data_IF_765808265425
#
_entry.id   IF_765808265425
#
_cell.length_a   1.000
_cell.length_b   1.000
_cell.length_c   1.000
_cell.angle_alpha   90.00
_cell.angle_beta   90.00
_cell.angle_gamma   90.00
#
_symmetry.space_group_name_H-M   'P 1'
#
loop_
_entity.id
_entity.type
_entity.pdbx_description
1 polymer ?
#
# COMPACT_ATOMS: atom_id res chain seq x y z
N UNK A 1 1.71 -14.04 5.78
CA UNK A 1 1.89 -11.54 5.75
C UNK A 1 2.41 -11.17 6.48
N UNK A 2 2.84 -10.38 5.70
CA UNK A 2 3.93 -9.01 6.08
C UNK A 2 2.94 -7.64 6.69
N UNK A 3 3.50 -6.64 7.71
CA UNK A 3 2.75 -5.81 8.24
C UNK A 3 3.91 -4.58 8.43
N UNK A 4 3.82 -3.73 7.20
CA UNK A 4 5.12 -2.60 7.88
C UNK A 4 4.52 -1.17 8.31
N UNK A 5 4.69 -1.06 9.26
CA UNK A 5 3.44 -0.21 10.20
C UNK A 5 4.19 1.02 11.04
N UNK A 6 3.76 2.17 11.38
CA UNK A 6 4.10 2.82 12.31
C UNK A 6 4.73 4.51 11.59
N UNK A 7 4.82 5.72 12.15
CA UNK A 7 5.27 6.86 12.36
C UNK A 7 6.42 6.70 11.13
N UNK A 8 7.32 5.97 11.56
CA UNK A 8 8.66 6.31 10.61
C UNK A 8 8.54 5.92 9.27
N UNK A 9 9.86 6.57 8.16
CA UNK A 9 10.01 6.53 7.17
C UNK A 9 10.34 4.96 7.20
N UNK A 10 10.26 4.34 5.23
CA UNK A 10 10.76 3.17 5.18
C UNK A 10 9.35 1.97 5.03
N UNK A 11 8.23 2.29 5.10
CA UNK A 11 7.54 1.36 4.76
C UNK A 11 7.29 0.95 3.85
N UNK A 12 6.66 2.14 2.60
CA UNK A 12 6.67 1.55 1.34
C UNK A 12 8.03 1.38 0.67
N UNK A 13 9.15 1.52 1.46
CA UNK A 13 10.42 1.41 1.06
C UNK A 13 10.84 -0.10 1.13
N UNK A 14 10.38 -0.59 2.14
CA UNK A 14 11.00 -1.94 2.61
C UNK A 14 9.70 -2.33 1.67
N UNK A 15 8.70 -2.23 1.29
CA UNK A 15 7.80 -3.23 0.47
C UNK A 15 8.02 -3.47 -1.01
N UNK A 16 9.04 -2.01 -1.29
CA UNK A 16 9.24 -1.83 -2.55
C UNK A 16 11.02 -2.80 -2.69
N UNK A 17 11.15 -2.26 -1.88
CA UNK A 17 12.20 -3.55 -1.79
C UNK A 17 11.94 -5.01 -1.73
N UNK A 18 11.49 -5.58 -1.28
CA UNK A 18 10.81 -7.26 -1.16
C UNK A 18 10.22 -7.02 -2.76
N UNK A 19 9.36 -6.22 -3.26
CA UNK A 19 8.53 -6.53 -4.55
C UNK A 19 9.94 -6.74 -5.86
N UNK A 20 10.99 -6.04 -5.16
CA UNK A 20 12.30 -6.10 -6.32
C UNK A 20 12.91 -7.32 -6.13
N UNK A 21 12.91 -7.58 -4.57
CA UNK A 21 13.68 -9.03 -5.08
C UNK A 21 12.77 -10.26 -5.30
N UNK A 22 11.33 -9.88 -5.35
CA UNK A 22 10.70 -10.94 -5.95
C UNK A 22 10.48 -11.11 -7.25
N UNK A 23 10.74 -10.01 -7.69
CA UNK A 23 11.03 -9.89 -9.27
C UNK A 23 12.20 -10.59 -9.91
N UNK A 24 13.23 -10.56 -8.83
CA UNK A 24 14.42 -10.29 -9.39
C UNK A 24 14.72 -11.70 -8.96
N UNK A 25 13.56 -12.74 -8.65
CA UNK A 25 13.53 -14.54 -8.77
C UNK A 25 12.49 -14.85 -9.71
N UNK A 26 12.10 -14.05 -10.20
CA UNK A 26 11.63 -14.44 -10.91
C UNK A 26 9.33 -14.76 -10.85
N UNK A 27 8.70 -14.35 -9.28
CA UNK A 27 8.24 -14.00 -8.88
C UNK A 27 7.02 -13.35 -9.80
N UNK A 28 5.94 -13.03 -9.77
CA UNK A 28 4.96 -12.65 -10.04
C UNK A 28 4.44 -11.40 -8.68
N UNK A 29 4.56 -9.99 -9.53
CA UNK A 29 4.42 -9.54 -8.14
C UNK A 29 3.34 -8.06 -8.40
N UNK A 30 2.26 -7.55 -7.56
CA UNK A 30 1.16 -7.59 -8.01
C UNK A 30 1.62 -5.64 -6.72
N UNK A 31 1.13 -4.82 -7.53
CA UNK A 31 1.08 -3.75 -6.52
C UNK A 31 -0.38 -3.15 -6.33
N UNK A 32 -0.55 -2.94 -5.16
CA UNK A 32 -1.86 -1.78 -5.09
C UNK A 32 -1.58 -0.51 -3.98
N UNK A 33 -1.68 0.61 -4.77
CA UNK A 33 -1.35 1.44 -4.18
C UNK A 33 -2.40 2.38 -4.00
N UNK A 34 -2.97 2.74 -2.59
CA UNK A 34 -4.26 3.12 -1.93
C UNK A 34 -3.67 4.70 -1.46
N UNK A 35 -4.72 5.69 -1.79
CA UNK A 35 -4.70 6.89 -1.14
C UNK A 35 -3.62 7.61 -1.52
N UNK A 36 -3.11 7.28 -2.76
CA UNK A 36 -2.14 8.31 -3.56
C UNK A 36 -2.15 8.31 -4.89
N UNK A 37 -1.46 9.48 -5.46
CA UNK A 37 -1.98 9.63 -7.07
C UNK A 37 -1.51 9.22 -8.08
N UNK A 38 -0.75 7.80 -7.90
CA UNK A 38 0.34 7.01 -8.41
C UNK A 38 1.51 7.39 -9.32
N UNK A 39 2.57 8.74 -8.96
CA UNK A 39 3.16 9.31 -8.79
C UNK A 39 4.47 8.86 -8.71
N UNK A 40 4.01 7.81 -7.07
CA UNK A 40 5.21 7.57 -6.79
C UNK A 40 6.33 7.18 -7.57
N UNK A 41 7.68 7.60 -6.82
CA UNK A 41 8.47 7.27 -7.99
C UNK A 41 9.26 5.73 -8.55
N UNK A 42 8.63 4.53 -7.30
CA UNK A 42 8.95 3.41 -7.92
C UNK A 42 8.14 2.73 -8.04
N UNK A 43 7.40 3.12 -8.91
CA UNK A 43 5.70 2.92 -9.56
C UNK A 43 6.00 2.12 -10.96
N UNK A 44 7.04 3.05 -11.46
CA UNK A 44 7.27 3.39 -13.06
C UNK A 44 8.91 2.05 -13.35
N UNK A 45 9.69 2.20 -12.12
CA UNK A 45 10.74 1.21 -12.34
C UNK A 45 10.11 -0.49 -12.09
N UNK A 46 9.41 -0.49 -11.23
CA UNK A 46 8.75 -1.85 -10.76
C UNK A 46 7.54 -2.55 -11.87
N UNK A 47 6.83 -1.52 -13.08
CA UNK A 47 6.33 -1.63 -13.85
C UNK A 47 7.05 -2.15 -15.01
N UNK A 48 8.17 -1.61 -14.89
CA UNK A 48 9.26 -1.97 -16.38
C UNK A 48 9.72 -3.27 -16.09
N UNK A 49 10.11 -3.49 -14.95
CA UNK A 49 10.32 -4.94 -14.75
C UNK A 49 9.18 -6.29 -13.67
N UNK A 50 8.34 -5.99 -14.99
CA UNK A 50 7.04 -6.87 -14.76
C UNK A 50 5.91 -6.52 -13.67
N UNK A 51 5.74 -5.75 -12.63
CA UNK A 51 4.73 -5.86 -11.77
C UNK A 51 3.57 -5.18 -12.65
N UNK A 52 2.93 -5.58 -11.77
CA UNK A 52 1.41 -5.38 -12.10
C UNK A 52 0.82 -4.16 -10.94
N UNK A 53 0.83 -3.28 -11.69
CA UNK A 53 0.60 -1.98 -10.68
C UNK A 53 -1.03 -1.71 -11.04
N UNK A 54 -1.43 -1.24 -9.81
CA UNK A 54 -2.51 -0.88 -9.16
C UNK A 54 -3.28 0.68 -8.72
N UNK A 55 -2.75 1.71 -9.54
CA UNK A 55 -2.71 2.86 -8.36
C UNK A 55 -4.02 3.62 -9.16
N UNK A 56 -4.53 4.67 -8.43
CA UNK A 56 -5.24 5.87 -8.39
C UNK A 56 -4.65 6.82 -9.51
N UNK A 57 -4.83 7.12 -10.16
CA UNK A 57 -4.43 8.59 -11.31
C UNK A 57 -4.57 9.77 -10.75
N UNK A 58 -5.33 10.41 -9.87
CA UNK A 58 -5.97 11.53 -8.89
C UNK A 58 -6.29 11.01 -7.83
N UNK A 59 -5.26 11.87 -6.78
CA UNK A 59 -5.95 11.50 -5.01
C UNK A 59 -5.83 12.85 -4.64
N UNK A 60 -6.57 14.29 -5.17
CA UNK A 60 -6.12 15.20 -5.11
C UNK A 60 -6.54 16.50 -3.95
N UNK A 61 -7.06 15.09 -2.91
CA UNK A 61 -7.23 15.96 -1.37
C UNK A 61 -6.60 15.02 -0.71
N UNK A 62 -6.30 15.33 0.70
CA UNK A 62 -6.09 14.37 1.87
C UNK A 62 -7.73 14.37 2.39
N UNK A 63 -7.82 12.92 3.02
CA UNK A 63 -9.34 12.27 3.27
C UNK A 63 -9.85 13.19 3.97
N UNK A 64 -9.14 14.24 5.51
CA UNK A 64 -10.03 15.02 6.27
C UNK A 64 -10.56 16.23 5.54
N UNK A 65 -9.86 16.77 3.65
CA UNK A 65 -10.51 17.71 3.18
C UNK A 65 -11.88 17.10 2.18
N UNK A 66 -11.69 16.13 1.96
CA UNK A 66 -12.92 15.53 1.61
C UNK A 66 -14.33 15.77 1.80
N UNK A 67 -15.22 15.76 1.00
CA UNK A 67 -16.93 16.03 0.93
C UNK A 67 -17.28 14.40 1.35
N UNK A 68 -18.11 14.11 1.61
CA UNK A 68 -19.07 12.88 1.74
C UNK A 68 -19.29 12.54 0.25
N UNK A 69 -19.67 13.04 -0.60
CA UNK A 69 -19.62 12.52 -1.97
C UNK A 69 -18.30 11.94 -2.58
N UNK A 70 -17.02 12.83 -2.11
CA UNK A 70 -15.71 12.82 -2.83
C UNK A 70 -15.39 11.54 -1.75
N UNK A 71 -15.58 11.32 -0.40
CA UNK A 71 -14.82 9.73 0.31
C UNK A 71 -15.53 9.02 -0.32
N UNK A 72 -17.15 9.02 -1.03
CA UNK A 72 -17.51 7.49 -1.77
C UNK A 72 -17.26 7.41 -2.62
N UNK A 73 -17.18 8.35 -3.54
CA UNK A 73 -16.57 8.51 -4.99
C UNK A 73 -14.81 7.63 -4.60
N UNK A 74 -13.73 8.16 -4.28
CA UNK A 74 -12.42 7.54 -3.29
C UNK A 74 -12.74 6.15 -2.89
N UNK A 75 -13.62 5.87 -2.42
CA UNK A 75 -14.05 4.34 -1.62
C UNK A 75 -14.50 3.52 -2.93
N UNK A 76 -15.10 3.68 -4.21
CA UNK A 76 -15.63 2.92 -5.11
C UNK A 76 -14.22 2.87 -5.88
N UNK A 77 -13.55 4.12 -6.18
CA UNK A 77 -12.64 4.09 -6.72
C UNK A 77 -11.52 2.75 -6.75
N UNK A 78 -10.83 3.42 -5.15
CA UNK A 78 -9.84 2.53 -4.37
C UNK A 78 -10.47 0.59 -4.27
N UNK A 79 -11.35 0.59 -3.97
CA UNK A 79 -12.25 -0.85 -3.73
C UNK A 79 -11.98 -1.45 -5.43
N UNK A 80 -12.51 -0.55 -6.75
CA UNK A 80 -12.10 -0.95 -7.62
C UNK A 80 -10.77 -1.44 -8.38
N UNK A 81 -10.02 -1.09 -8.03
CA UNK A 81 -8.47 -0.88 -8.02
C UNK A 81 -8.09 -2.10 -7.32
N UNK A 82 -8.45 -2.86 -5.80
CA UNK A 82 -8.27 -4.04 -5.27
C UNK A 82 -8.92 -5.10 -6.23
N UNK A 83 -10.05 -5.10 -6.63
CA UNK A 83 -10.68 -5.94 -7.54
C UNK A 83 -9.68 -6.20 -8.68
N UNK A 84 -9.37 -5.32 -9.52
CA UNK A 84 -8.50 -5.25 -10.91
C UNK A 84 -7.88 -5.93 -10.62
N UNK A 85 -6.98 -5.51 -9.46
CA UNK A 85 -5.76 -6.84 -8.72
C UNK A 85 -5.75 -8.27 -9.03
N UNK A 86 -7.11 -8.33 -8.13
CA UNK A 86 -7.33 -9.66 -8.08
C UNK A 86 -7.52 -10.49 -9.48
N UNK A 87 -7.61 -10.08 -10.68
CA UNK A 87 -8.03 -10.62 -11.89
C UNK A 87 -6.90 -11.28 -12.10
N UNK A 88 -5.37 -11.39 -11.71
CA UNK A 88 -4.67 -11.96 -12.14
C UNK A 88 -3.58 -12.56 -11.30
N UNK A 89 -3.00 -14.20 -11.20
CA UNK A 89 -2.70 -14.73 -10.29
C UNK A 89 -1.15 -13.42 -9.70
N UNK A 90 -1.07 -13.54 -8.44
CA UNK A 90 0.43 -13.39 -8.17
C UNK A 90 1.17 -13.98 -6.72
N UNK A 91 2.40 -13.84 -6.84
CA UNK A 91 3.09 -14.59 -5.80
C UNK A 91 3.53 -13.51 -4.42
N UNK A 92 2.89 -12.45 -4.64
CA UNK A 92 3.44 -11.04 -3.91
C UNK A 92 2.79 -10.15 -3.93
N UNK A 93 1.78 -9.75 -3.13
CA UNK A 93 0.49 -8.69 -3.21
C UNK A 93 1.29 -7.74 -2.19
N UNK A 94 1.66 -6.91 -2.67
CA UNK A 94 1.75 -5.62 -1.89
C UNK A 94 0.63 -4.23 -1.55
N UNK A 95 -0.03 -4.30 -0.78
CA UNK A 95 -0.84 -3.18 -0.35
C UNK A 95 -0.36 -1.95 0.15
N UNK A 96 0.16 -1.14 -0.51
CA UNK A 96 0.41 0.18 -0.29
C UNK A 96 -0.35 1.09 0.57
N UNK A 97 -0.24 1.48 1.95
CA UNK A 97 -1.76 2.61 2.08
C UNK A 97 -2.32 1.80 2.74
N UNK A 98 -2.52 0.63 2.78
CA UNK A 98 -3.98 -0.45 3.09
C UNK A 98 -4.49 -0.57 4.71
N UNK A 99 -3.99 0.00 5.69
CA UNK A 99 -3.90 0.28 7.16
C UNK A 99 -4.81 1.55 7.04
N UNK A 100 -4.14 2.87 6.50
CA UNK A 100 -5.01 4.20 6.47
C UNK A 100 -6.61 4.07 5.62
N UNK A 101 -6.15 3.36 4.45
CA UNK A 101 -7.52 3.31 3.45
C UNK A 101 -8.42 2.52 4.16
N UNK A 102 -8.08 1.41 5.19
CA UNK A 102 -9.16 0.86 5.88
C UNK A 102 -9.63 1.68 7.08
N UNK A 103 -8.72 1.85 8.16
CA UNK A 103 -9.27 3.10 8.80
C UNK A 103 -10.36 3.94 8.69
N UNK A 104 -9.73 4.85 7.44
CA UNK A 104 -10.70 5.46 6.62
C UNK A 104 -11.87 5.43 6.32
N UNK A 105 -12.10 4.67 6.12
CA UNK A 105 -13.09 3.66 5.32
C UNK A 105 -12.97 3.54 3.78
N UNK A 106 -12.14 4.24 2.88
CA UNK A 106 -11.61 4.96 1.62
C UNK A 106 -11.21 3.55 0.64
N UNK A 107 -11.77 2.35 1.03
CA UNK A 107 -11.59 1.02 0.21
C UNK A 107 -13.11 -0.09 1.53
N UNK A 108 -13.56 -0.79 0.79
CA UNK A 108 -14.08 -2.13 1.21
C UNK A 108 -13.33 -2.43 2.14
N UNK A 109 -13.80 -2.11 3.33
CA UNK A 109 -13.47 -3.30 4.55
C UNK A 109 -13.59 -4.73 4.28
N UNK A 110 -15.11 -5.35 4.21
CA UNK A 110 -14.55 -6.42 3.98
C UNK A 110 -14.14 -7.21 2.96
N UNK A 111 -13.89 -6.79 1.42
CA UNK A 111 -13.59 -6.85 0.37
C UNK A 111 -11.88 -7.03 0.53
N UNK A 112 -11.11 -5.94 1.77
CA UNK A 112 -9.86 -5.62 1.93
C UNK A 112 -9.11 -7.30 2.88
N UNK A 113 -10.13 -7.61 3.82
CA UNK A 113 -9.71 -8.22 5.20
C UNK A 113 -9.97 -9.67 4.48
N UNK A 114 -10.84 -9.82 2.98
CA UNK A 114 -11.02 -11.36 2.73
C UNK A 114 -9.39 -11.55 1.84
N UNK A 115 -9.46 -10.31 1.08
CA UNK A 115 -8.52 -10.66 0.20
C UNK A 115 -6.97 -11.45 0.81
N UNK A 116 -6.63 -10.41 1.86
CA UNK A 116 -5.90 -10.53 2.58
C UNK A 116 -6.01 -11.95 3.23
N UNK A 117 -6.89 -12.44 4.41
CA UNK A 117 -7.00 -14.15 4.68
C UNK A 117 -7.19 -14.77 4.18
N UNK A 118 -7.94 -14.77 2.96
CA UNK A 118 -8.11 -15.43 1.70
C UNK A 118 -7.44 -16.01 1.04
N UNK A 119 -6.47 -15.09 0.77
CA UNK A 119 -5.33 -15.39 -0.15
C UNK A 119 -5.14 -16.75 -0.75
N UNK A 120 -4.60 -16.63 -2.22
CA UNK A 120 -4.11 -18.45 -2.05
C UNK A 120 -2.87 -19.00 -1.57
N UNK A 121 -3.00 -19.94 -1.34
CA UNK A 121 -1.89 -20.58 -0.82
C UNK A 121 -0.70 -20.23 -1.39
N UNK A 122 0.65 -19.93 -1.06
CA UNK A 122 1.71 -19.56 -1.73
C UNK A 122 1.62 -17.66 -2.20
N UNK A 123 1.06 -17.26 -2.09
CA UNK A 123 0.86 -16.03 -2.35
C UNK A 123 0.96 -15.13 -0.73
N UNK A 124 2.35 -14.39 -1.00
CA UNK A 124 2.43 -13.96 -0.03
C UNK A 124 1.73 -12.52 0.16
N UNK A 125 1.41 -11.92 0.79
CA UNK A 125 1.24 -10.61 1.33
C UNK A 125 1.57 -9.13 1.95
N UNK A 126 1.70 -8.32 1.43
CA UNK A 126 2.05 -7.24 2.38
C UNK A 126 1.23 -5.92 2.80
N UNK A 127 1.21 -5.61 4.07
CA UNK A 127 0.59 -4.04 4.14
C UNK A 127 1.07 -3.29 4.70
N UNK A 128 1.41 -1.84 4.50
CA UNK A 128 1.80 -1.03 5.13
C UNK A 128 0.84 0.11 5.62
N UNK A 129 1.37 1.29 6.63
CA UNK A 129 0.46 2.15 6.90
C UNK A 129 1.23 2.38 8.14
N UNK A 130 0.25 3.82 9.26
CA UNK A 130 0.87 4.46 10.10
C UNK A 130 0.40 3.51 11.34
N UNK A 131 -1.50 3.10 11.18
CA UNK A 131 -2.13 2.60 12.60
C UNK A 131 -3.36 1.09 11.91
N UNK A 132 -2.50 0.44 12.17
CA UNK A 132 -3.03 -1.16 11.46
C UNK A 132 -4.88 -1.24 12.39
N UNK A 133 -5.52 -2.15 11.68
CA UNK A 133 -6.82 -2.79 12.43
C UNK A 133 -6.07 -3.95 13.17
N UNK A 134 -6.91 -4.10 14.31
CA UNK A 134 -6.43 -5.23 15.39
C UNK A 134 -6.56 -6.35 14.46
N UNK A 135 -7.21 -6.63 13.35
CA UNK A 135 -6.85 -8.20 12.75
C UNK A 135 -5.66 -8.15 11.88
N UNK A 136 -4.98 -7.47 11.60
CA UNK A 136 -4.25 -7.03 10.67
C UNK A 136 -2.69 -7.46 11.49
N UNK A 137 -2.65 -6.97 12.64
CA UNK A 137 -1.26 -7.35 13.48
C UNK A 137 -2.10 -8.74 14.19
N UNK A 138 -2.94 -9.25 14.49
CA UNK A 138 -3.24 -11.03 14.30
C UNK A 138 -2.73 -11.69 13.57
N UNK A 139 -3.06 -11.08 12.09
CA UNK A 139 -2.91 -12.02 11.33
C UNK A 139 -1.77 -12.47 10.82
N UNK A 140 -0.51 -11.24 10.65
CA UNK A 140 0.38 -10.97 10.08
C UNK A 140 2.03 -11.90 10.94
N UNK A 141 1.98 -12.77 9.92
CA UNK A 141 3.05 -13.41 10.46
C UNK A 141 4.90 -12.48 10.86
N UNK A 142 5.06 -11.49 9.70
CA UNK A 142 5.75 -10.46 9.97
C UNK A 142 5.25 -9.32 10.48
N UNK A 143 5.94 -8.41 11.28
CA UNK A 143 5.68 -7.57 12.23
C UNK A 143 6.46 -6.39 12.17
N UNK A 144 7.10 -5.56 11.54
CA UNK A 144 7.88 -4.48 11.85
C UNK A 144 7.06 -2.85 12.07
N UNK A 145 7.63 -2.42 13.05
CA UNK A 145 7.42 -1.27 13.30
C UNK A 145 8.48 -0.35 13.06
N UNK A 146 8.33 0.78 12.12
CA UNK A 146 9.27 1.57 11.42
C UNK A 146 9.08 3.29 12.90
N UNK A 147 9.68 3.44 13.20
CA UNK A 147 9.43 4.51 14.73
C UNK A 147 9.89 6.00 13.80
N UNK A 148 9.43 6.34 14.21
CA UNK A 148 9.83 8.29 13.80
C UNK A 148 11.02 8.36 14.89
N UNK A 149 12.33 7.91 15.10
CA UNK A 149 13.32 8.55 15.75
C UNK A 149 13.76 10.09 15.95
N UNK A 150 13.57 10.72 14.49
CA UNK A 150 14.04 12.27 13.80
C UNK A 150 13.38 12.18 12.45
N UNK A 151 12.93 13.42 12.50
CA UNK A 151 12.58 13.46 10.95
C UNK A 151 13.10 14.55 10.35
N UNK A 152 13.66 15.17 9.26
CA UNK A 152 13.83 16.36 8.23
C UNK A 152 12.88 17.79 8.14
N UNK A 153 11.51 16.95 8.66
CA UNK A 153 10.38 18.06 7.96
C UNK A 153 9.97 18.82 10.14
N UNK A 154 10.63 18.21 10.39
CA UNK A 154 11.07 19.13 11.98
C UNK A 154 11.95 20.05 12.10
N UNK A 155 12.86 20.25 11.25
CA UNK A 155 13.54 21.02 11.32
C UNK A 155 13.28 21.81 9.16
N UNK A 156 12.10 21.63 9.07
CA UNK A 156 11.72 22.67 7.96
C UNK A 156 12.09 22.08 6.60
N UNK A 157 12.40 20.98 6.23
CA UNK A 157 13.25 20.13 5.37
C UNK A 157 11.87 19.70 4.59
N UNK A 158 11.85 20.02 3.38
CA UNK A 158 10.76 19.56 2.16
C UNK A 158 11.35 18.43 2.14
N UNK A 159 10.09 17.44 1.60
CA UNK A 159 9.82 16.47 1.13
C UNK A 159 10.62 16.34 -0.51
N UNK A 160 11.79 15.87 -0.77
CA UNK A 160 12.68 15.74 -2.15
C UNK A 160 11.87 14.00 -2.89
N UNK A 161 12.82 14.71 -4.25
CA UNK A 161 11.85 13.83 -5.42
C UNK A 161 13.10 12.81 -5.39
N UNK A 162 12.63 11.45 -5.38
CA UNK A 162 13.50 10.40 -5.44
C UNK A 162 14.30 10.13 -3.79
N UNK A 163 13.73 10.88 -3.02
CA UNK A 163 13.72 10.31 -2.09
C UNK A 163 12.98 10.26 -0.63
N UNK A 164 11.91 10.90 -0.65
CA UNK A 164 10.45 10.85 0.02
C UNK A 164 9.43 10.17 -0.37
N UNK A 165 9.48 10.56 -2.21
CA UNK A 165 8.63 10.64 -3.11
C UNK A 165 8.84 10.29 -4.61
#
# INVERSE_FOLDING_TARGET
LHLYWGEGKGKTTAATGLALRALGSGLRVTVVQFLKDGTSGELEPLRTLGAAIYAAMECPKFVFQMSETEKEQTRMQQTALLRQALCKPCDLMILDEACAAYQLGMVDRDLLKQVVLRRPAGCEAVLTGREPAPWMVQAADYITEMRCCRHPYETGLAARKGIEY
#
